data_IF_804480835334
#
_entry.id   IF_804480835334
#
_cell.length_a   1.000
_cell.length_b   1.000
_cell.length_c   1.000
_cell.angle_alpha   90.00
_cell.angle_beta   90.00
_cell.angle_gamma   90.00
#
_symmetry.space_group_name_H-M   'P 1'
#
loop_
_entity.id
_entity.type
_entity.pdbx_description
1 polymer ?
#
# COMPACT_ATOMS: atom_id res chain seq x y z
N UNK A 1 -22.50 59.67 7.49
CA UNK A 1 -23.25 58.93 7.93
C UNK A 1 -23.26 57.25 7.25
N UNK A 2 -22.52 56.25 8.14
CA UNK A 2 -21.83 55.04 7.35
C UNK A 2 -23.25 53.88 7.07
N UNK A 3 -22.47 53.41 5.98
CA UNK A 3 -22.72 51.94 5.37
C UNK A 3 -22.26 51.11 6.01
N UNK A 4 -22.51 49.68 6.20
CA UNK A 4 -22.13 48.67 6.66
C UNK A 4 -22.03 47.53 5.53
N UNK A 5 -20.43 47.39 5.72
CA UNK A 5 -19.81 46.03 4.80
C UNK A 5 -20.63 44.73 5.34
N UNK A 6 -20.21 43.90 4.34
CA UNK A 6 -20.39 42.95 4.92
C UNK A 6 -19.36 41.86 5.61
N UNK A 7 -19.88 40.85 6.39
CA UNK A 7 -18.81 40.49 6.84
C UNK A 7 -18.59 38.55 6.17
N UNK A 8 -17.78 37.94 5.95
CA UNK A 8 -18.19 36.80 4.97
C UNK A 8 -18.06 35.80 6.11
N UNK A 9 -18.44 34.85 5.98
CA UNK A 9 -18.44 33.24 6.70
C UNK A 9 -17.15 32.69 6.28
N UNK A 10 -16.76 32.53 7.66
CA UNK A 10 -15.63 31.10 8.18
C UNK A 10 -16.28 29.71 7.71
N UNK A 11 -15.53 29.08 6.54
CA UNK A 11 -16.02 28.14 6.58
C UNK A 11 -16.14 26.50 7.69
N UNK A 12 -16.97 25.84 7.79
CA UNK A 12 -16.65 24.78 8.86
C UNK A 12 -15.86 23.95 7.76
N UNK A 13 -14.86 23.28 8.19
CA UNK A 13 -13.71 22.11 7.88
C UNK A 13 -14.63 20.79 8.06
N UNK A 14 -14.36 20.42 6.77
CA UNK A 14 -14.94 19.05 6.70
C UNK A 14 -13.87 17.98 7.19
N UNK A 15 -14.26 16.66 7.59
CA UNK A 15 -13.75 15.90 8.36
C UNK A 15 -12.66 15.19 7.89
N UNK A 16 -12.00 15.08 7.83
CA UNK A 16 -10.67 14.06 6.82
C UNK A 16 -10.49 12.65 7.17
N UNK A 17 -11.94 12.00 6.70
CA UNK A 17 -11.85 10.16 6.98
C UNK A 17 -11.30 10.11 5.43
N UNK A 18 -10.11 9.84 5.75
CA UNK A 18 -9.36 8.76 4.85
C UNK A 18 -8.09 8.59 4.43
N UNK A 19 -7.05 9.20 5.51
CA UNK A 19 -5.65 8.27 5.04
C UNK A 19 -5.11 7.65 6.32
N UNK A 20 -5.37 7.42 7.17
CA UNK A 20 -5.00 6.93 8.51
C UNK A 20 -4.15 5.60 8.21
N UNK A 21 -4.22 5.29 6.76
CA UNK A 21 -3.50 3.79 6.68
C UNK A 21 -2.16 4.30 6.11
N UNK A 22 -2.06 5.52 5.36
CA UNK A 22 -0.81 6.02 4.86
C UNK A 22 0.57 6.29 5.87
N UNK A 23 0.02 6.38 7.21
CA UNK A 23 1.16 6.50 8.29
C UNK A 23 1.75 5.56 8.98
N UNK A 24 1.24 4.17 8.80
CA UNK A 24 1.39 2.92 9.35
C UNK A 24 2.54 2.16 8.71
N UNK A 25 3.89 2.14 9.22
CA UNK A 25 5.20 1.40 9.11
C UNK A 25 4.76 0.05 8.12
N UNK A 26 5.62 -0.26 7.65
CA UNK A 26 5.04 -1.75 6.97
C UNK A 26 5.13 -2.70 7.76
N UNK A 27 6.08 -2.57 8.83
CA UNK A 27 5.55 -3.50 9.90
C UNK A 27 4.49 -3.62 10.23
N UNK A 28 4.41 -2.76 10.99
CA UNK A 28 2.84 -2.17 11.68
C UNK A 28 1.99 -2.97 10.75
N UNK A 29 1.41 -2.30 9.91
CA UNK A 29 0.62 -2.98 8.15
C UNK A 29 0.84 -4.52 8.18
N UNK A 30 1.92 -4.84 8.28
CA UNK A 30 1.90 -6.34 7.71
C UNK A 30 1.45 -7.35 9.09
N UNK A 31 2.31 -6.72 10.39
CA UNK A 31 1.52 -7.14 11.68
C UNK A 31 -0.34 -7.19 11.99
N UNK A 32 -0.99 -6.16 11.82
CA UNK A 32 -1.78 -5.48 11.07
C UNK A 32 -3.26 -6.66 10.44
N UNK A 33 -2.53 -7.02 8.86
CA UNK A 33 -2.85 -7.82 8.00
C UNK A 33 -2.56 -9.33 8.55
N UNK A 34 -1.68 -9.64 9.30
CA UNK A 34 -1.90 -11.30 9.73
C UNK A 34 -2.43 -11.03 11.08
N UNK A 35 -2.69 -10.39 11.73
CA UNK A 35 -3.94 -10.38 12.93
C UNK A 35 -5.61 -10.70 12.17
N UNK A 36 -5.52 -10.12 11.56
CA UNK A 36 -6.72 -9.65 10.58
C UNK A 36 -7.29 -11.21 10.15
N UNK A 37 -6.04 -11.41 9.39
CA UNK A 37 -6.53 -13.32 8.53
C UNK A 37 -6.15 -14.07 9.66
N UNK A 38 -5.52 -14.27 10.99
CA UNK A 38 -5.43 -14.77 11.69
C UNK A 38 -7.20 -14.80 12.65
N UNK A 39 -7.66 -13.79 13.02
CA UNK A 39 -9.20 -13.45 13.50
C UNK A 39 -10.09 -13.95 12.57
N UNK A 40 -10.18 -13.22 11.04
CA UNK A 40 -11.19 -14.33 9.95
C UNK A 40 -11.14 -15.94 10.28
N UNK A 41 -9.99 -15.92 10.00
CA UNK A 41 -10.27 -17.74 9.77
C UNK A 41 -10.49 -18.16 11.22
N UNK A 42 -10.11 -17.95 12.38
CA UNK A 42 -10.39 -18.28 13.31
C UNK A 42 -11.65 -18.52 13.69
N UNK A 43 -12.40 -17.11 12.96
CA UNK A 43 -13.84 -16.88 13.59
C UNK A 43 -14.66 -17.63 12.65
N UNK A 44 -14.43 -17.91 11.40
CA UNK A 44 -14.75 -18.57 10.38
C UNK A 44 -14.68 -20.39 10.87
N UNK A 45 -13.73 -20.74 11.16
CA UNK A 45 -13.38 -22.35 11.98
C UNK A 45 -14.43 -22.47 12.55
N UNK A 46 -13.94 -21.67 13.89
CA UNK A 46 -15.17 -21.64 15.13
C UNK A 46 -16.61 -21.90 14.31
N UNK A 47 -17.32 -20.81 13.88
CA UNK A 47 -18.81 -20.90 13.59
C UNK A 47 -19.06 -22.06 12.64
N UNK A 48 -18.06 -22.70 11.70
CA UNK A 48 -18.29 -23.68 11.15
C UNK A 48 -18.69 -24.96 11.89
N UNK A 49 -17.81 -25.07 12.79
CA UNK A 49 -17.84 -26.37 13.63
C UNK A 49 -18.94 -26.40 14.54
N UNK A 50 -19.32 -25.05 14.65
CA UNK A 50 -20.81 -24.89 15.84
C UNK A 50 -22.10 -25.09 15.18
N UNK A 51 -22.27 -24.75 13.20
CA UNK A 51 -23.06 -25.02 12.63
C UNK A 51 -23.07 -26.25 12.65
N UNK A 52 -21.77 -27.33 12.04
CA UNK A 52 -21.67 -28.35 12.06
C UNK A 52 -22.20 -28.95 13.42
N UNK A 53 -22.21 -28.51 14.55
CA UNK A 53 -22.67 -29.45 15.63
C UNK A 53 -24.27 -29.17 15.87
N UNK A 54 -24.71 -28.16 15.66
CA UNK A 54 -26.25 -27.59 15.64
C UNK A 54 -26.90 -28.12 14.92
N UNK A 55 -26.64 -28.47 13.54
CA UNK A 55 -27.38 -28.85 12.15
C UNK A 55 -27.72 -30.58 12.62
N UNK A 56 -26.43 -30.82 13.89
CA UNK A 56 -26.75 -32.56 14.02
C UNK A 56 -28.21 -32.72 14.34
N UNK A 57 -29.35 -33.53 13.68
CA UNK A 57 -30.29 -34.10 14.00
C UNK A 57 -30.18 -34.98 15.31
N UNK A 58 -30.69 -35.12 16.69
CA UNK A 58 -31.21 -36.06 17.63
C UNK A 58 -31.49 -37.46 16.64
N UNK A 59 -31.01 -38.15 16.93
CA UNK A 59 -31.48 -39.70 16.59
C UNK A 59 -32.92 -40.00 17.82
N UNK A 60 -32.62 -39.33 18.69
CA UNK A 60 -32.95 -39.81 20.35
C UNK A 60 -34.97 -38.98 20.46
N UNK A 61 -35.98 -40.28 21.12
CA UNK A 61 -36.66 -39.88 21.64
C UNK A 61 -37.79 -38.57 22.66
N UNK A 62 -36.11 -38.25 22.88
CA UNK A 62 -36.18 -36.86 23.78
C UNK A 62 -36.92 -36.01 23.60
N UNK A 63 -37.67 -35.94 22.67
CA UNK A 63 -38.73 -34.62 21.80
C UNK A 63 -39.87 -35.52 21.80
N UNK A 64 -39.97 -36.99 22.59
CA UNK A 64 -41.39 -36.86 22.35
C UNK A 64 -42.25 -37.26 23.63
N UNK A 65 -41.67 -36.72 24.92
CA UNK A 65 -42.37 -36.34 25.76
C UNK A 65 -42.11 -35.01 26.22
N UNK A 66 -41.86 -34.03 25.29
CA UNK A 66 -41.87 -32.50 25.64
C UNK A 66 -43.34 -31.83 24.98
N UNK A 67 -43.73 -30.70 25.57
CA UNK A 67 -45.04 -30.21 25.66
C UNK A 67 -44.39 -29.22 23.62
N UNK A 68 -45.83 -29.75 23.08
CA UNK A 68 -45.62 -28.63 21.74
C UNK A 68 -45.15 -27.00 21.70
N UNK A 69 -45.84 -26.33 22.69
CA UNK A 69 -44.15 -24.97 23.39
C UNK A 69 -43.36 -24.97 23.05
N UNK A 70 -42.65 -26.46 24.33
CA UNK A 70 -40.83 -26.40 24.41
C UNK A 70 -40.37 -27.10 22.85
N UNK A 71 -40.87 -27.81 22.27
CA UNK A 71 -40.54 -28.33 21.06
C UNK A 71 -40.41 -26.92 20.14
N UNK A 72 -41.63 -25.72 20.19
CA UNK A 72 -41.64 -24.75 19.46
C UNK A 72 -40.53 -24.27 19.78
N UNK A 73 -40.06 -24.00 20.85
CA UNK A 73 -39.58 -22.59 21.47
C UNK A 73 -38.06 -23.56 21.44
N UNK A 74 -37.58 -25.06 21.41
CA UNK A 74 -36.52 -25.45 20.99
C UNK A 74 -35.45 -25.36 20.14
N UNK A 75 -37.47 -25.47 18.63
CA UNK A 75 -36.87 -25.50 17.54
C UNK A 75 -36.38 -23.99 17.15
N UNK A 76 -37.01 -23.01 17.37
CA UNK A 76 -36.42 -21.43 17.46
C UNK A 76 -35.25 -21.01 17.44
N UNK A 77 -34.50 -21.41 18.74
CA UNK A 77 -33.79 -21.47 19.41
C UNK A 77 -32.37 -22.00 18.92
N UNK A 78 -32.09 -23.51 17.76
CA UNK A 78 -31.69 -23.53 17.06
C UNK A 78 -31.55 -22.91 15.65
N UNK A 79 -32.66 -23.09 15.19
CA UNK A 79 -32.88 -21.99 13.99
C UNK A 79 -31.86 -20.83 13.98
N UNK A 80 -32.46 -20.10 15.13
CA UNK A 80 -31.69 -18.94 14.93
C UNK A 80 -29.96 -18.90 15.37
N UNK A 81 -29.98 -19.64 16.17
CA UNK A 81 -28.13 -20.04 16.13
C UNK A 81 -27.58 -20.50 14.74
N UNK A 82 -28.39 -21.25 14.37
CA UNK A 82 -27.63 -21.70 13.29
C UNK A 82 -27.24 -20.55 12.09
N UNK A 83 -28.12 -19.87 12.04
CA UNK A 83 -28.49 -18.37 11.12
C UNK A 83 -27.85 -17.30 11.46
N UNK A 84 -27.47 -17.15 13.26
CA UNK A 84 -26.30 -16.15 13.38
C UNK A 84 -25.06 -16.76 13.16
N UNK A 85 -24.65 -17.84 13.37
CA UNK A 85 -23.41 -18.99 12.97
C UNK A 85 -22.71 -18.77 11.48
N UNK A 86 -23.39 -19.01 10.37
CA UNK A 86 -24.00 -18.57 9.21
C UNK A 86 -23.77 -17.32 8.50
N UNK A 87 -24.10 -16.28 9.55
CA UNK A 87 -24.24 -14.74 9.04
C UNK A 87 -22.40 -14.65 9.41
N UNK A 88 -22.02 -15.47 10.28
CA UNK A 88 -20.57 -15.16 10.80
C UNK A 88 -19.52 -15.20 9.93
N UNK A 89 -19.87 -16.57 9.41
CA UNK A 89 -19.08 -17.19 8.62
C UNK A 89 -18.87 -16.22 7.41
N UNK A 90 -20.35 -15.80 6.76
CA UNK A 90 -20.01 -14.69 5.43
C UNK A 90 -19.62 -13.73 6.11
N UNK A 91 -19.83 -12.75 7.17
CA UNK A 91 -18.78 -11.93 8.11
C UNK A 91 -17.27 -12.00 7.99
N UNK A 92 -17.01 -13.21 7.90
CA UNK A 92 -15.48 -13.54 8.10
C UNK A 92 -14.60 -13.69 6.88
N UNK A 93 -15.78 -14.33 5.93
CA UNK A 93 -15.24 -14.53 4.46
C UNK A 93 -15.02 -12.74 3.92
N UNK A 94 -16.15 -12.16 3.81
CA UNK A 94 -16.25 -10.64 3.30
C UNK A 94 -14.92 -10.30 4.27
N UNK A 95 -14.63 -10.02 5.31
CA UNK A 95 -13.13 -9.38 5.64
C UNK A 95 -11.74 -10.06 5.07
N UNK A 96 -11.53 -11.20 5.12
CA UNK A 96 -10.77 -12.09 4.11
C UNK A 96 -10.85 -11.44 2.86
N UNK A 97 -12.15 -11.15 1.96
CA UNK A 97 -12.19 -10.39 0.61
C UNK A 97 -11.16 -9.08 0.59
N UNK A 98 -11.97 -8.43 1.77
CA UNK A 98 -11.30 -7.24 1.98
C UNK A 98 -9.81 -6.70 2.31
N UNK A 99 -9.54 -7.83 2.93
CA UNK A 99 -7.79 -8.18 3.44
C UNK A 99 -7.17 -8.43 2.23
N UNK A 100 -7.61 -9.19 1.29
CA UNK A 100 -6.77 -9.91 -0.24
C UNK A 100 -6.69 -8.47 -0.91
N UNK A 101 -7.71 -7.79 -1.20
CA UNK A 101 -8.12 -6.04 -1.93
C UNK A 101 -6.94 -5.36 -1.20
N UNK A 102 -6.83 -5.32 0.43
CA UNK A 102 -5.47 -4.37 0.95
C UNK A 102 -4.51 -4.71 0.28
N UNK A 103 -4.40 -6.26 -0.01
CA UNK A 103 -2.77 -6.65 0.48
C UNK A 103 -2.77 -6.30 -1.00
N UNK A 104 -3.71 -6.95 -1.96
CA UNK A 104 -3.55 -5.96 -3.43
C UNK A 104 -2.88 -4.49 -4.01
N UNK A 105 -3.67 -3.89 -2.86
CA UNK A 105 -3.33 -2.24 -3.18
C UNK A 105 -2.15 -1.62 -2.50
N UNK A 106 -1.48 -2.59 -1.22
CA UNK A 106 -0.45 -2.27 -0.67
C UNK A 106 1.20 -2.87 -1.48
N UNK A 107 0.92 -4.00 -2.37
CA UNK A 107 1.82 -4.29 -3.17
C UNK A 107 2.06 -3.75 -4.50
N UNK A 108 1.05 -3.13 -5.09
CA UNK A 108 0.66 -2.74 -6.14
C UNK A 108 1.65 -1.15 -6.11
N UNK A 109 1.03 -0.52 -5.01
CA UNK A 109 1.43 1.26 -5.03
C UNK A 109 2.74 0.89 -3.82
N UNK A 110 3.49 0.24 -3.71
CA UNK A 110 4.70 0.36 -3.20
C UNK A 110 5.95 -0.27 -4.19
N UNK A 111 5.39 -1.44 -4.67
CA UNK A 111 6.40 -1.87 -5.73
C UNK A 111 6.31 -1.12 -7.27
N UNK A 112 6.02 -0.82 -7.06
CA UNK A 112 5.82 0.10 -8.35
C UNK A 112 6.30 1.67 -8.27
N UNK A 113 5.83 2.21 -7.09
CA UNK A 113 6.74 3.69 -6.57
C UNK A 113 8.40 3.50 -6.14
N UNK A 114 8.68 2.19 -5.55
CA UNK A 114 10.06 2.02 -5.05
C UNK A 114 11.11 1.00 -6.54
N UNK A 115 10.15 0.81 -7.85
CA UNK A 115 10.84 0.73 -8.95
C UNK A 115 11.13 1.61 -9.65
N UNK A 116 10.22 3.27 -10.03
CA UNK A 116 10.07 4.47 -10.53
C UNK A 116 11.21 5.06 -9.26
N UNK A 117 11.37 5.16 -8.56
CA UNK A 117 12.52 5.40 -7.83
C UNK A 117 13.85 5.28 -7.96
N UNK A 118 13.66 3.90 -8.03
CA UNK A 118 15.12 3.73 -8.75
C UNK A 118 15.46 3.57 -9.98
N UNK A 119 14.50 3.71 -10.72
CA UNK A 119 14.46 4.02 -11.98
C UNK A 119 15.93 5.74 -12.58
N UNK A 120 14.33 6.81 -11.90
CA UNK A 120 14.35 7.82 -11.55
C UNK A 120 16.14 8.52 -11.33
N UNK A 121 16.73 7.54 -9.99
CA UNK A 121 17.40 7.69 -9.51
C UNK A 121 18.75 7.04 -10.42
N UNK A 122 18.32 5.81 -11.07
CA UNK A 122 19.78 5.68 -12.12
C UNK A 122 19.83 6.14 -13.42
N UNK A 123 18.65 6.84 -13.87
CA UNK A 123 18.50 7.98 -14.82
C UNK A 123 19.29 9.98 -13.98
N UNK A 124 19.24 9.85 -12.95
CA UNK A 124 20.06 10.92 -12.62
C UNK A 124 21.39 10.95 -12.73
N UNK A 125 22.18 9.84 -12.19
CA UNK A 125 23.08 9.33 -11.99
C UNK A 125 23.91 8.79 -13.13
N UNK A 126 23.44 8.20 -14.45
CA UNK A 126 23.43 8.42 -15.86
C UNK A 126 24.06 9.61 -16.55
N UNK A 127 22.73 11.05 -16.32
CA UNK A 127 23.08 11.63 -16.62
C UNK A 127 24.00 12.89 -16.10
N UNK A 128 24.56 12.84 -14.68
CA UNK A 128 25.91 13.09 -14.15
C UNK A 128 27.04 12.53 -15.12
N UNK A 129 26.64 11.27 -15.08
CA UNK A 129 28.48 10.43 -15.89
C UNK A 129 28.70 11.05 -17.32
N UNK A 130 27.61 11.27 -17.86
CA UNK A 130 27.50 11.82 -19.22
C UNK A 130 27.92 13.35 -19.29
N UNK A 131 27.76 14.24 -18.27
CA UNK A 131 28.09 15.56 -17.87
C UNK A 131 29.60 15.58 -17.45
N UNK A 132 29.78 14.95 -16.39
CA UNK A 132 31.18 14.61 -16.28
C UNK A 132 32.10 14.04 -17.15
N UNK A 133 31.79 13.31 -18.16
CA UNK A 133 32.17 12.59 -19.13
C UNK A 133 32.83 13.93 -20.75
N UNK A 134 31.48 14.60 -20.49
CA UNK A 134 31.42 15.57 -21.41
C UNK A 134 32.73 17.00 -21.14
N UNK A 135 32.62 17.31 -19.80
CA UNK A 135 33.15 17.94 -19.44
C UNK A 135 34.68 17.98 -19.28
N UNK A 136 35.05 16.25 -18.99
CA UNK A 136 36.42 15.74 -19.23
C UNK A 136 37.20 16.19 -20.37
N UNK A 137 36.33 15.41 -21.82
CA UNK A 137 36.65 16.04 -22.69
C UNK A 137 37.11 17.15 -23.48
N UNK A 138 36.24 18.28 -23.03
CA UNK A 138 36.25 20.01 -22.89
C UNK A 138 37.32 20.16 -22.70
N UNK A 139 38.06 19.96 -21.41
CA UNK A 139 38.90 20.26 -20.47
C UNK A 139 40.45 19.62 -21.44
N UNK A 140 40.64 17.94 -21.22
CA UNK A 140 41.62 17.81 -22.90
C UNK A 140 41.28 18.61 -23.88
N UNK A 141 40.35 18.69 -24.96
CA UNK A 141 40.64 19.57 -26.00
C UNK A 141 41.07 21.05 -25.61
N UNK A 142 41.07 21.26 -24.82
CA UNK A 142 41.45 23.16 -24.28
C UNK A 142 43.03 22.91 -23.96
N UNK A 143 43.41 21.57 -23.08
CA UNK A 143 44.88 21.28 -22.90
C UNK A 143 45.61 21.62 -24.08
N UNK A 144 45.03 20.15 -25.00
CA UNK A 144 45.91 19.68 -25.98
C UNK A 144 45.71 21.18 -27.82
N UNK A 145 44.62 21.99 -27.06
CA UNK A 145 44.87 23.02 -28.10
C UNK A 145 45.89 24.20 -27.25
N UNK A 146 46.37 24.01 -26.18
CA UNK A 146 47.41 25.20 -25.31
C UNK A 146 48.36 24.79 -25.78
N UNK A 147 48.83 23.09 -25.88
CA UNK A 147 50.35 22.61 -26.16
C UNK A 147 50.48 23.11 -27.70
N UNK A 148 49.21 23.04 -28.90
CA UNK A 148 49.76 23.36 -30.09
C UNK A 148 50.03 24.76 -30.40
N UNK A 149 49.16 25.48 -29.41
CA UNK A 149 49.53 27.03 -29.58
C UNK A 149 50.75 27.15 -29.42
N UNK A 150 51.36 26.57 -28.18
CA UNK A 150 52.74 26.81 -27.12
C UNK A 150 53.78 26.22 -28.64
N UNK A 151 53.59 24.98 -28.97
CA UNK A 151 54.95 24.45 -29.93
C UNK A 151 54.70 25.49 -31.06
N UNK A 152 53.53 25.94 -31.64
CA UNK A 152 53.94 27.21 -32.79
C UNK A 152 54.62 28.18 -32.33
N UNK A 153 54.31 28.50 -31.34
CA UNK A 153 55.29 29.80 -30.81
C UNK A 153 56.48 29.38 -30.92
N UNK A 154 56.79 28.46 -30.20
CA UNK A 154 58.28 27.66 -30.00
C UNK A 154 59.17 27.73 -31.47
N UNK A 155 58.69 27.12 -32.19
CA UNK A 155 58.91 26.68 -33.82
C UNK A 155 59.04 28.26 -34.30
N UNK A 156 57.51 29.18 -34.15
CA UNK A 156 58.12 30.75 -34.34
C UNK A 156 59.46 30.85 -34.11
N UNK A 157 59.59 31.16 -33.41
CA UNK A 157 60.73 31.80 -32.18
C UNK A 157 62.13 31.13 -32.38
N UNK A 158 61.84 30.15 -32.58
CA UNK A 158 63.64 29.33 -33.15
C UNK A 158 63.98 29.11 -34.35
N UNK A 159 62.86 28.77 -35.41
CA UNK A 159 63.07 28.65 -36.41
C UNK A 159 63.07 29.86 -37.62
N UNK A 160 62.12 30.94 -37.12
CA UNK A 160 62.07 31.75 -38.71
C UNK A 160 63.33 32.95 -38.07
N UNK A 161 64.46 33.02 -37.15
CA UNK A 161 65.19 33.83 -37.01
C UNK A 161 66.65 33.32 -37.56
N UNK A 162 66.22 32.37 -38.13
CA UNK A 162 67.21 31.95 -39.49
C UNK A 162 67.00 32.19 -40.96
N UNK A 163 66.66 32.93 -41.65
CA UNK A 163 66.12 34.12 -42.67
C UNK A 163 66.10 35.43 -42.62
#
# INVERSE_FOLDING_TARGET
MNRPGPSGGGGKSAPSGGNSKIMMSKTQLLSDYRSRLRGALRSAAENIQGLALAAKVPSDDSHKHLSQTARTAHYNTVRNELVNRATLIVKAAEELLTLNNDVKSFTILRDFKSVNEAIIQSESAFKQEINRGASSYDGMRLVNAGMSTDLDKELNDHFQRNY
#
